data_IF_230139013522
#
_entry.id   IF_230139013522
#
_cell.length_a   1.000
_cell.length_b   1.000
_cell.length_c   1.000
_cell.angle_alpha   90.00
_cell.angle_beta   90.00
_cell.angle_gamma   90.00
#
_symmetry.space_group_name_H-M   'P 1'
#
loop_
_entity.id
_entity.type
_entity.pdbx_description
1 polymer ?
#
# COMPACT_ATOMS: atom_id res chain seq x y z
N UNK A 1 20.81 18.01 55.37
CA UNK A 1 19.58 17.47 54.34
C UNK A 1 19.62 19.00 53.48
N UNK A 2 19.66 20.02 53.95
CA UNK A 2 19.29 21.33 53.13
C UNK A 2 20.51 21.47 51.79
N UNK A 3 21.44 21.11 51.85
CA UNK A 3 22.63 21.41 51.03
C UNK A 3 22.61 20.50 49.95
N UNK A 4 21.69 19.35 49.77
CA UNK A 4 22.00 17.96 48.97
C UNK A 4 20.40 18.55 48.00
N UNK A 5 19.75 19.50 48.62
CA UNK A 5 18.39 19.75 47.92
C UNK A 5 19.04 20.85 46.25
N UNK A 6 19.77 21.82 47.23
CA UNK A 6 20.00 22.90 46.47
C UNK A 6 21.24 22.61 45.29
N UNK A 7 22.03 21.52 45.21
CA UNK A 7 23.10 21.41 44.53
C UNK A 7 21.95 20.42 43.44
N UNK A 8 21.04 20.00 43.82
CA UNK A 8 20.14 18.72 42.55
C UNK A 8 19.40 20.00 42.16
N UNK A 9 18.90 21.30 42.68
CA UNK A 9 18.34 22.48 42.15
C UNK A 9 18.99 23.24 40.65
N UNK A 10 20.38 23.58 41.65
CA UNK A 10 21.69 24.47 40.86
C UNK A 10 21.91 22.90 39.14
N UNK A 11 21.92 21.88 39.24
CA UNK A 11 22.09 21.09 38.35
C UNK A 11 20.69 20.66 37.37
N UNK A 12 19.84 21.04 37.59
CA UNK A 12 18.57 21.27 37.02
C UNK A 12 18.28 22.37 36.64
N UNK A 13 18.16 23.42 36.80
CA UNK A 13 18.25 24.82 36.41
C UNK A 13 19.71 24.66 35.08
N UNK A 14 20.72 24.70 35.14
CA UNK A 14 21.86 24.39 34.20
C UNK A 14 21.38 23.26 33.33
N UNK A 15 20.83 22.55 33.58
CA UNK A 15 20.68 21.51 32.41
C UNK A 15 19.35 22.14 31.66
N UNK A 16 18.24 23.01 32.32
CA UNK A 16 17.00 23.41 32.05
C UNK A 16 17.84 24.77 30.71
N UNK A 17 18.83 25.47 31.47
CA UNK A 17 19.03 26.21 30.96
C UNK A 17 19.91 25.84 29.71
N UNK A 18 21.04 25.03 29.40
CA UNK A 18 21.59 24.47 28.58
C UNK A 18 20.23 23.85 27.50
N UNK A 19 19.63 23.07 27.43
CA UNK A 19 18.36 22.79 27.10
C UNK A 19 18.00 24.05 26.39
N UNK A 20 17.41 25.13 26.52
CA UNK A 20 17.12 26.16 26.30
C UNK A 20 18.03 27.17 25.30
N UNK A 21 19.06 26.55 25.40
CA UNK A 21 20.25 27.06 25.01
C UNK A 21 20.05 26.59 23.62
N UNK A 22 20.06 25.14 22.78
CA UNK A 22 19.91 23.97 22.31
C UNK A 22 19.00 24.63 21.19
N UNK A 23 17.53 25.04 21.86
CA UNK A 23 16.28 24.98 21.01
C UNK A 23 16.29 26.84 20.11
N UNK A 24 17.63 27.57 20.50
CA UNK A 24 17.90 28.82 20.40
C UNK A 24 19.26 28.10 18.59
N UNK A 25 19.53 26.96 18.32
CA UNK A 25 20.28 26.49 17.49
C UNK A 25 19.57 26.05 16.35
N UNK A 26 19.59 26.34 14.94
CA UNK A 26 19.32 25.60 13.85
C UNK A 26 19.33 24.44 13.51
N UNK A 27 20.71 24.27 13.63
CA UNK A 27 21.46 22.97 13.60
C UNK A 27 20.80 21.97 14.36
N UNK A 28 20.68 22.23 15.52
CA UNK A 28 19.83 20.77 16.43
C UNK A 28 18.39 20.44 16.09
N UNK A 29 17.96 21.78 15.17
CA UNK A 29 16.68 21.59 14.57
C UNK A 29 16.52 20.35 13.12
N UNK A 30 17.70 21.00 12.56
CA UNK A 30 18.08 19.72 11.16
C UNK A 30 18.11 18.53 11.69
N UNK A 31 19.10 18.31 12.96
CA UNK A 31 19.28 16.85 13.44
C UNK A 31 18.18 16.46 13.93
N UNK A 32 17.43 16.79 14.67
CA UNK A 32 16.36 16.38 15.07
C UNK A 32 15.30 16.05 14.26
N UNK A 33 14.97 16.99 13.25
CA UNK A 33 14.39 16.17 11.94
C UNK A 33 14.80 15.24 11.03
N UNK A 34 16.11 14.90 11.47
CA UNK A 34 16.40 13.73 10.56
C UNK A 34 16.60 12.49 11.32
N UNK A 35 16.76 12.58 13.10
CA UNK A 35 16.54 11.83 13.86
C UNK A 35 15.34 10.98 13.91
N UNK A 36 14.25 12.04 14.08
CA UNK A 36 13.00 11.41 13.94
C UNK A 36 12.53 10.78 12.71
N UNK A 37 12.81 11.53 11.44
CA UNK A 37 12.23 10.64 10.68
C UNK A 37 12.86 9.51 10.34
N UNK A 38 14.06 8.99 10.36
CA UNK A 38 14.52 7.96 10.74
C UNK A 38 13.92 6.65 11.69
N UNK A 39 14.00 7.41 12.87
CA UNK A 39 13.29 6.49 14.07
C UNK A 39 11.97 5.91 13.12
N UNK A 40 10.73 6.97 12.69
CA UNK A 40 9.90 6.54 12.30
C UNK A 40 10.01 5.36 11.26
N UNK A 41 10.71 5.48 10.07
CA UNK A 41 10.83 4.61 9.09
C UNK A 41 11.73 3.20 9.96
N UNK A 42 12.09 3.34 10.59
CA UNK A 42 12.73 2.25 11.54
C UNK A 42 11.94 1.66 11.97
N UNK A 43 10.89 2.35 12.88
CA UNK A 43 9.87 1.78 13.09
C UNK A 43 8.92 1.09 12.34
N UNK A 44 8.65 1.51 11.09
CA UNK A 44 7.56 0.92 10.19
C UNK A 44 8.31 -0.35 9.94
N UNK A 45 9.60 -0.40 9.65
CA UNK A 45 10.55 -1.76 9.33
C UNK A 45 10.45 -2.74 10.13
N UNK A 46 10.63 -2.35 11.38
CA UNK A 46 10.32 -3.52 12.40
C UNK A 46 9.46 -3.66 12.83
N UNK A 47 8.40 -2.87 13.04
CA UNK A 47 6.58 -3.21 13.90
C UNK A 47 6.20 -3.92 12.51
N UNK A 48 6.72 -3.68 10.97
CA UNK A 48 5.91 -4.95 10.15
C UNK A 48 6.59 -6.17 9.35
N UNK A 49 7.71 -6.62 10.20
CA UNK A 49 8.69 -7.48 9.79
C UNK A 49 9.30 -7.46 8.76
N UNK A 50 9.31 -6.42 7.84
CA UNK A 50 10.09 -6.11 6.42
C UNK A 50 11.50 -6.39 6.79
N UNK A 51 11.94 -5.85 7.58
CA UNK A 51 13.24 -5.83 8.02
C UNK A 51 13.64 -6.77 9.39
N UNK A 52 14.45 -7.83 9.22
CA UNK A 52 14.18 -8.68 10.30
C UNK A 52 15.11 -8.18 11.33
N UNK A 53 14.92 -8.95 12.49
CA UNK A 53 16.38 -8.98 13.71
C UNK A 53 17.49 -9.62 13.17
N UNK A 54 18.53 -9.07 13.50
CA UNK A 54 18.93 -8.21 14.39
C UNK A 54 18.66 -7.08 14.03
N UNK A 55 18.52 -5.77 14.50
CA UNK A 55 18.51 -4.73 13.92
C UNK A 55 19.91 -4.25 13.37
N UNK A 56 21.02 -4.65 14.44
CA UNK A 56 22.46 -4.08 14.05
C UNK A 56 22.92 -5.36 13.11
N UNK A 57 22.43 -5.73 11.88
CA UNK A 57 22.53 -7.08 10.89
C UNK A 57 23.28 -6.25 9.50
N UNK A 58 24.52 -7.10 8.83
CA UNK A 58 24.66 -6.52 7.57
C UNK A 58 23.59 -6.35 6.34
N UNK A 59 22.65 -7.12 6.66
CA UNK A 59 21.67 -7.39 5.66
C UNK A 59 20.88 -5.54 5.67
N UNK A 60 20.40 -5.39 7.39
CA UNK A 60 19.78 -3.80 7.26
C UNK A 60 20.77 -2.45 7.40
N UNK A 61 22.26 -2.94 6.62
CA UNK A 61 23.21 -1.39 6.81
C UNK A 61 22.99 -0.96 5.20
N UNK A 62 22.25 -1.33 3.89
CA UNK A 62 22.46 -0.70 2.91
C UNK A 62 20.47 -0.18 2.89
N UNK A 63 19.33 -0.83 3.79
CA UNK A 63 18.45 -0.11 3.74
C UNK A 63 18.99 1.43 5.57
N UNK A 64 19.47 1.13 6.06
CA UNK A 64 19.76 1.99 6.40
C UNK A 64 20.74 3.25 6.22
N UNK A 65 21.30 3.14 5.42
CA UNK A 65 22.27 3.92 4.26
C UNK A 65 20.93 4.91 3.40
N UNK A 66 20.67 3.63 3.03
CA UNK A 66 19.65 4.22 1.70
C UNK A 66 18.85 5.73 2.48
N UNK A 67 17.98 5.03 3.36
CA UNK A 67 17.09 6.01 4.21
C UNK A 67 17.50 7.25 4.52
N UNK A 68 18.62 7.53 5.28
CA UNK A 68 19.86 8.42 5.44
C UNK A 68 20.02 9.29 5.06
N UNK A 69 20.17 8.43 3.54
CA UNK A 69 20.83 9.19 1.94
C UNK A 69 18.81 9.90 1.46
N UNK A 70 18.40 9.54 1.55
CA UNK A 70 16.96 9.86 1.30
C UNK A 70 16.27 10.80 1.78
N UNK A 71 16.63 10.96 2.93
CA UNK A 71 15.96 11.81 4.45
C UNK A 71 16.85 13.36 4.19
N UNK A 72 18.05 13.08 3.56
CA UNK A 72 19.40 13.97 3.77
C UNK A 72 19.38 14.51 2.25
N UNK A 73 18.80 13.73 1.17
CA UNK A 73 18.00 14.30 -0.48
C UNK A 73 16.63 15.39 -0.14
N UNK A 74 16.10 15.00 0.50
CA UNK A 74 15.08 15.69 1.03
C UNK A 74 14.89 16.88 1.48
N UNK A 75 15.96 16.77 2.35
CA UNK A 75 16.83 18.65 3.08
C UNK A 75 17.20 19.17 2.43
N UNK A 76 18.02 18.51 1.86
CA UNK A 76 19.25 19.51 0.34
C UNK A 76 18.25 19.85 -0.31
N UNK A 77 16.99 19.67 -0.97
CA UNK A 77 16.24 20.40 -1.67
C UNK A 77 15.52 21.53 -0.68
N UNK A 78 14.97 21.15 0.72
CA UNK A 78 14.25 22.24 1.14
C UNK A 78 15.34 23.36 1.39
N UNK A 79 16.54 22.84 1.60
CA UNK A 79 17.61 24.17 1.66
C UNK A 79 17.77 25.14 0.44
N UNK A 80 17.55 24.80 -0.76
CA UNK A 80 17.73 24.89 -1.50
C UNK A 80 16.20 25.87 -2.02
N UNK A 81 15.46 25.27 -1.71
CA UNK A 81 13.76 26.22 -2.43
C UNK A 81 13.62 27.18 -0.92
N UNK A 82 13.55 26.69 -0.05
CA UNK A 82 12.91 27.56 1.27
C UNK A 82 14.22 28.35 2.08
N UNK A 83 14.26 29.54 2.18
CA UNK A 83 15.17 30.61 3.08
C UNK A 83 14.46 30.75 4.51
N UNK A 84 13.91 31.72 4.72
CA UNK A 84 13.30 31.82 6.11
C UNK A 84 11.94 31.15 6.22
N UNK A 85 11.48 30.10 5.87
CA UNK A 85 10.80 29.44 5.54
C UNK A 85 10.93 28.17 5.75
N UNK A 86 12.47 27.60 5.51
CA UNK A 86 12.91 26.26 5.76
C UNK A 86 12.26 25.54 7.26
N UNK A 87 12.26 26.19 8.23
CA UNK A 87 11.74 25.14 9.30
C UNK A 87 10.12 24.73 9.31
N UNK A 88 9.08 25.90 8.69
CA UNK A 88 8.16 25.63 8.79
C UNK A 88 7.95 24.09 7.27
N UNK A 89 8.91 24.56 6.19
CA UNK A 89 9.02 23.22 5.63
C UNK A 89 9.26 21.82 5.79
N UNK A 90 10.21 22.30 6.68
CA UNK A 90 11.39 20.46 7.57
C UNK A 90 9.39 20.37 8.39
N UNK A 91 9.56 21.20 8.98
CA UNK A 91 7.77 20.94 10.04
C UNK A 91 6.75 19.83 9.38
N UNK A 92 6.17 20.50 8.38
CA UNK A 92 5.43 20.17 7.33
C UNK A 92 6.19 18.85 6.45
N UNK A 93 6.95 18.64 5.85
CA UNK A 93 7.61 17.83 5.31
C UNK A 93 7.60 16.50 6.27
N UNK A 94 7.94 17.05 8.07
CA UNK A 94 8.05 16.16 8.63
C UNK A 94 6.01 15.51 8.90
N UNK A 95 5.50 16.47 9.04
CA UNK A 95 3.99 15.62 9.07
C UNK A 95 3.73 15.23 7.73
N UNK A 96 3.69 14.94 6.30
CA UNK A 96 3.79 14.63 5.51
C UNK A 96 4.27 12.64 5.63
N UNK A 97 5.60 12.92 5.97
CA UNK A 97 6.30 11.70 5.76
C UNK A 97 5.51 11.19 7.30
N UNK A 98 5.25 11.70 8.70
CA UNK A 98 4.37 10.55 9.59
C UNK A 98 3.04 10.60 9.20
N UNK A 99 2.54 11.22 8.57
CA UNK A 99 0.87 10.46 7.71
C UNK A 99 1.27 9.32 6.60
N UNK A 100 2.16 9.37 5.70
CA UNK A 100 2.45 8.61 5.29
C UNK A 100 2.92 7.11 5.69
N UNK A 101 3.92 7.29 6.55
CA UNK A 101 4.51 5.69 7.14
C UNK A 101 3.38 5.77 8.27
N UNK A 102 2.16 6.59 8.97
CA UNK A 102 1.31 5.70 9.40
C UNK A 102 0.23 5.26 8.78
N UNK A 103 -0.10 5.89 7.50
CA UNK A 103 -0.68 4.50 6.28
C UNK A 103 -0.28 3.43 6.06
N UNK A 104 1.13 3.39 6.05
CA UNK A 104 1.63 2.31 5.26
C UNK A 104 1.66 1.24 6.32
N UNK A 105 2.07 1.62 7.65
CA UNK A 105 1.86 0.57 8.86
C UNK A 105 0.63 -0.24 8.89
N UNK A 106 -0.72 0.91 9.15
CA UNK A 106 -1.89 0.27 9.37
C UNK A 106 -2.45 -0.75 8.04
N UNK A 107 -2.09 -0.46 6.52
CA UNK A 107 -2.20 -1.16 5.48
C UNK A 107 -1.42 -2.09 5.35
N UNK A 108 0.02 -2.52 5.90
CA UNK A 108 0.43 -2.79 5.89
C UNK A 108 0.27 -4.26 6.83
N UNK A 109 -0.96 -4.47 7.94
CA UNK A 109 -1.12 -4.90 9.01
C UNK A 109 -2.39 -5.81 8.04
N UNK A 110 -2.72 -5.22 7.37
CA UNK A 110 -3.67 -5.67 6.66
C UNK A 110 -3.47 -6.76 5.07
N UNK A 111 -2.79 -6.35 4.65
CA UNK A 111 -2.13 -6.47 3.16
C UNK A 111 -0.48 -6.92 3.11
N UNK A 112 0.25 -7.03 3.92
CA UNK A 112 1.54 -6.53 4.12
C UNK A 112 2.11 -6.46 2.63
N UNK A 113 1.89 -5.44 2.18
CA UNK A 113 2.25 -4.66 1.28
C UNK A 113 2.49 -2.98 1.61
N UNK A 114 3.37 -1.98 1.27
CA UNK A 114 3.08 -0.59 1.46
C UNK A 114 1.82 -0.29 0.17
N UNK A 115 1.66 0.86 0.75
CA UNK A 115 0.59 1.58 -0.01
C UNK A 115 1.36 2.25 -1.64
N UNK A 116 1.12 1.54 -2.70
CA UNK A 116 1.51 2.32 -4.08
C UNK A 116 0.46 3.26 -4.41
N UNK A 117 1.04 3.50 -5.95
CA UNK A 117 -0.14 4.84 -6.74
C UNK A 117 -1.21 3.56 -7.19
N UNK A 118 -0.89 3.03 -7.56
CA UNK A 118 -2.28 2.25 -8.02
C UNK A 118 -3.24 1.78 -6.96
N UNK A 119 -2.69 1.69 -5.74
CA UNK A 119 -3.20 1.43 -4.56
C UNK A 119 -4.06 2.72 -3.85
N UNK A 120 -3.14 4.06 -4.08
CA UNK A 120 -3.80 5.16 -4.05
C UNK A 120 -4.96 6.03 -4.87
N UNK A 121 -5.02 5.38 -6.03
CA UNK A 121 -5.96 5.86 -6.78
C UNK A 121 -7.28 4.89 -6.90
N UNK A 122 -6.78 3.61 -6.15
CA UNK A 122 -8.23 2.69 -6.02
C UNK A 122 -9.05 3.28 -4.75
N UNK A 123 -8.42 4.11 -3.89
CA UNK A 123 -9.51 4.67 -3.09
C UNK A 123 -10.51 5.85 -3.44
N UNK A 124 -11.54 5.30 -3.23
CA UNK A 124 -12.63 6.12 -3.34
C UNK A 124 -13.21 6.81 -1.86
N UNK A 125 -12.70 8.33 -2.29
CA UNK A 125 -13.15 8.78 -0.42
C UNK A 125 -14.04 8.70 -0.10
N UNK A 126 -15.21 8.68 -1.12
CA UNK A 126 -16.78 8.99 -0.71
C UNK A 126 -17.30 7.56 -0.10
N UNK A 127 -16.52 6.40 -0.26
CA UNK A 127 -16.88 5.33 -0.27
C UNK A 127 -15.89 4.80 0.89
N UNK A 128 -14.48 5.82 1.40
CA UNK A 128 -13.68 5.03 2.24
C UNK A 128 -14.47 4.58 3.67
N UNK A 129 -16.06 5.57 3.90
CA UNK A 129 -16.62 5.32 5.01
C UNK A 129 -17.18 4.01 5.24
N UNK A 130 -17.23 3.22 4.19
CA UNK A 130 -17.69 1.70 4.33
C UNK A 130 -16.08 0.82 5.03
N UNK A 131 -15.24 1.01 4.43
CA UNK A 131 -13.78 0.45 5.35
C UNK A 131 -13.20 0.77 6.46
N UNK A 132 -13.47 1.96 7.06
CA UNK A 132 -13.23 2.72 7.73
C UNK A 132 -13.02 1.65 9.52
N UNK A 133 -14.40 1.49 9.74
CA UNK A 133 -13.94 0.58 11.17
C UNK A 133 -12.89 -0.55 11.03
N UNK A 134 -13.18 -1.18 9.65
CA UNK A 134 -11.86 -2.37 9.48
C UNK A 134 -10.60 -1.51 9.62
N UNK A 135 -9.97 -0.29 9.38
CA UNK A 135 -8.79 0.48 8.87
C UNK A 135 -8.41 0.90 10.48
N UNK A 136 -9.68 1.39 11.26
CA UNK A 136 -9.06 1.82 12.52
C UNK A 136 -9.16 0.83 13.30
N UNK A 137 -9.23 -0.26 13.12
CA UNK A 137 -9.30 -1.85 14.32
C UNK A 137 -7.50 -1.89 14.41
N UNK A 138 -7.33 -1.66 13.24
CA UNK A 138 -6.15 -2.29 13.00
C UNK A 138 -4.66 -1.09 13.54
N UNK A 139 -5.13 -0.26 14.49
CA UNK A 139 -4.32 1.15 15.00
C UNK A 139 -3.88 0.09 16.36
N UNK A 140 -2.66 0.37 16.57
CA UNK A 140 -1.76 -0.31 17.59
C UNK A 140 -1.98 0.86 18.53
N UNK A 141 -1.70 0.63 19.94
CA UNK A 141 -1.43 1.77 21.14
C UNK A 141 0.12 2.55 20.81
N UNK A 142 0.92 1.66 20.32
CA UNK A 142 2.40 1.81 20.22
C UNK A 142 2.42 2.90 18.92
N UNK A 143 1.75 2.59 17.92
CA UNK A 143 1.90 4.03 16.83
C UNK A 143 1.52 5.21 17.43
N UNK A 144 1.63 5.83 18.31
CA UNK A 144 1.86 7.02 18.86
C UNK A 144 3.52 7.50 19.24
N UNK A 145 4.29 6.81 18.84
CA UNK A 145 5.64 7.25 18.60
C UNK A 145 5.73 7.81 17.36
N UNK A 146 4.51 7.19 16.21
CA UNK A 146 4.45 8.46 14.87
C UNK A 146 4.34 10.04 15.53
N UNK A 147 3.93 10.21 16.57
CA UNK A 147 3.19 11.42 16.41
C UNK A 147 4.13 12.32 17.47
N UNK A 148 4.75 11.34 18.73
CA UNK A 148 5.30 12.20 20.09
C UNK A 148 6.35 13.45 19.81
N UNK A 149 6.75 13.77 18.35
CA UNK A 149 8.10 14.56 18.13
C UNK A 149 7.31 15.53 17.32
N UNK A 150 5.80 15.70 17.03
CA UNK A 150 5.52 16.73 16.54
C UNK A 150 5.00 17.94 17.47
N UNK A 151 4.60 17.75 18.70
CA UNK A 151 4.20 18.68 19.84
C UNK A 151 5.71 19.76 20.05
N UNK A 152 6.67 18.70 20.05
CA UNK A 152 8.05 19.20 20.23
C UNK A 152 8.94 19.93 19.49
N UNK A 153 8.44 19.50 17.83
CA UNK A 153 8.72 20.26 16.53
C UNK A 153 8.40 21.68 16.07
N UNK A 154 6.91 21.49 16.75
CA UNK A 154 5.86 22.47 16.63
C UNK A 154 6.41 23.68 17.33
N UNK A 155 6.64 23.23 18.71
CA UNK A 155 6.93 24.42 19.91
C UNK A 155 8.68 24.78 19.19
N UNK A 156 9.10 24.37 19.12
CA UNK A 156 10.74 25.01 18.64
C UNK A 156 10.74 25.38 17.40
N UNK A 157 9.89 24.96 16.41
CA UNK A 157 9.92 25.94 15.37
C UNK A 157 8.74 27.19 15.18
N UNK A 158 7.93 27.24 16.66
CA UNK A 158 7.32 28.68 16.57
C UNK A 158 8.08 29.30 17.75
N UNK A 159 8.79 29.18 18.27
CA UNK A 159 9.85 29.78 19.29
C UNK A 159 11.13 30.41 18.22
N UNK A 160 11.75 29.61 17.42
CA UNK A 160 12.80 30.26 16.24
C UNK A 160 12.11 31.08 15.30
N UNK A 161 10.86 30.87 14.87
CA UNK A 161 10.28 31.75 14.04
C UNK A 161 9.97 33.23 15.14
N UNK A 162 10.06 33.24 16.64
CA UNK A 162 9.89 34.75 17.21
C UNK A 162 10.88 35.27 17.44
N UNK A 163 11.98 34.37 17.10
CA UNK A 163 13.60 35.13 17.53
C UNK A 163 14.03 35.63 16.46
N UNK A 164 13.54 35.34 15.41
CA UNK A 164 13.91 35.58 13.91
C UNK A 164 15.16 34.40 13.34
N UNK A 165 14.57 34.57 12.15
CA UNK A 165 15.17 32.92 10.94
C UNK A 165 16.52 33.96 10.29
N UNK A 166 17.54 33.66 10.55
CA UNK A 166 18.54 34.42 9.78
C UNK A 166 18.81 33.69 8.31
N UNK A 167 18.58 34.51 7.17
CA UNK A 167 18.67 34.54 5.79
C UNK A 167 19.69 34.45 5.43
N UNK A 168 19.93 33.05 4.29
CA UNK A 168 20.96 32.58 4.12
C UNK A 168 21.40 33.03 2.49
N UNK A 169 22.27 33.74 2.23
CA UNK A 169 22.57 34.18 0.81
C UNK A 169 22.19 33.00 -0.71
N UNK A 170 21.99 33.12 -1.63
CA UNK A 170 21.55 32.20 -2.45
C UNK A 170 22.44 31.29 -2.89
N UNK A 171 23.92 31.87 -2.87
CA UNK A 171 25.25 31.18 -3.42
C UNK A 171 25.33 29.55 -2.70
N UNK A 172 25.28 30.60 -0.76
CA UNK A 172 25.42 29.92 0.15
C UNK A 172 24.44 28.60 0.10
N UNK A 173 23.36 28.79 0.21
CA UNK A 173 21.72 27.78 -0.24
C UNK A 173 22.08 26.68 -1.21
N UNK A 174 23.09 27.63 -2.55
CA UNK A 174 23.61 26.13 -3.69
C UNK A 174 24.46 25.92 -3.21
N UNK A 175 25.58 25.95 -2.08
CA UNK A 175 26.45 25.37 -1.77
C UNK A 175 26.43 24.14 -0.95
N UNK A 176 25.52 24.56 -0.15
CA UNK A 176 24.82 23.50 0.90
C UNK A 176 24.26 22.28 0.43
N UNK A 177 23.23 22.83 -0.57
CA UNK A 177 22.41 22.01 -1.21
C UNK A 177 23.35 20.95 -2.26
N UNK A 178 24.74 21.78 -2.79
CA UNK A 178 25.26 20.32 -4.15
C UNK A 178 25.96 19.72 -2.81
N UNK A 179 26.50 19.80 -1.99
CA UNK A 179 27.38 19.32 -0.81
C UNK A 179 26.36 18.18 -0.04
N UNK A 180 25.12 18.85 0.49
CA UNK A 180 24.20 17.59 0.87
C UNK A 180 23.82 16.48 -0.04
N UNK A 181 23.79 17.14 -0.85
CA UNK A 181 23.26 16.11 -2.00
C UNK A 181 23.93 15.09 -2.80
N UNK A 182 25.63 15.80 -3.08
CA UNK A 182 26.55 15.05 -3.09
C UNK A 182 26.58 13.41 -2.17
N UNK A 183 26.71 14.38 -0.73
CA UNK A 183 26.55 12.77 0.54
C UNK A 183 25.59 11.98 0.22
N UNK A 184 24.04 12.40 -0.22
CA UNK A 184 23.11 12.11 -0.59
C UNK A 184 22.81 10.66 -1.38
N UNK A 185 23.14 11.25 -2.21
CA UNK A 185 23.49 10.54 -3.81
C UNK A 185 24.66 9.64 -4.06
N UNK A 186 25.80 9.85 -3.18
CA UNK A 186 26.61 8.80 -3.09
C UNK A 186 26.87 7.86 -2.24
N UNK A 187 25.89 8.54 -0.80
CA UNK A 187 25.24 6.87 -0.09
C UNK A 187 24.15 6.47 -0.56
N UNK A 188 23.43 6.91 -1.38
CA UNK A 188 22.25 6.22 -1.71
C UNK A 188 22.79 5.09 -3.02
N UNK A 189 23.78 6.03 -3.75
CA UNK A 189 24.23 5.03 -4.77
C UNK A 189 25.21 3.52 -4.16
N UNK A 190 26.03 3.65 -2.79
CA UNK A 190 26.49 2.67 -2.57
C UNK A 190 25.20 1.76 -1.75
N UNK A 191 24.15 1.68 -1.29
CA UNK A 191 23.48 1.15 -0.74
C UNK A 191 22.84 0.64 -1.95
N UNK A 192 22.51 1.27 -3.25
CA UNK A 192 21.70 0.23 -4.34
C UNK A 192 22.80 -0.29 -4.99
N UNK A 193 24.13 -0.05 -4.70
CA UNK A 193 25.18 -1.25 -5.38
C UNK A 193 25.71 -1.90 -4.78
N UNK A 194 25.20 -2.23 -3.26
CA UNK A 194 25.48 -3.61 -2.93
C UNK A 194 23.80 -4.14 -2.52
N UNK A 195 22.70 -3.69 -3.25
CA UNK A 195 21.60 -4.40 -2.96
C UNK A 195 21.82 -5.43 -4.65
N UNK A 196 21.26 -6.84 -4.45
CA UNK A 196 21.26 -8.01 -5.07
C UNK A 196 20.39 -7.65 -6.03
N UNK A 197 20.11 -7.51 -7.42
CA UNK A 197 19.72 -7.29 -8.57
C UNK A 197 19.10 -8.78 -9.48
N UNK A 198 19.48 -9.85 -9.11
CA UNK A 198 18.95 -10.75 -10.33
C UNK A 198 18.11 -12.11 -9.06
N UNK A 199 17.45 -11.28 -8.21
CA UNK A 199 16.49 -11.67 -7.48
C UNK A 199 15.01 -11.36 -8.13
N UNK A 200 14.17 -12.54 -8.21
CA UNK A 200 13.04 -12.18 -8.75
C UNK A 200 12.26 -11.49 -7.98
N UNK A 201 12.43 -11.55 -6.53
CA UNK A 201 11.88 -10.64 -5.99
C UNK A 201 12.30 -9.10 -5.82
N UNK A 202 12.77 -8.25 -6.47
CA UNK A 202 13.22 -6.98 -6.90
C UNK A 202 11.95 -6.05 -7.34
N UNK A 203 11.51 -6.76 -7.82
CA UNK A 203 10.10 -6.63 -8.60
C UNK A 203 9.04 -6.05 -7.61
N UNK A 204 8.81 -6.88 -5.71
CA UNK A 204 8.20 -6.78 -5.00
C UNK A 204 8.55 -5.21 -4.51
N UNK A 205 7.90 -4.60 -3.88
CA UNK A 205 8.21 -3.19 -2.92
C UNK A 205 8.43 -3.85 -1.95
N UNK A 206 8.13 -4.48 -1.38
CA UNK A 206 8.63 -5.24 0.13
C UNK A 206 9.90 -5.48 0.30
N UNK A 207 10.63 -6.07 -1.09
CA UNK A 207 11.73 -6.08 -0.85
C UNK A 207 13.21 -5.37 -1.63
N UNK A 208 12.04 -4.12 -1.91
CA UNK A 208 12.72 -2.48 -1.99
C UNK A 208 12.84 -2.25 -0.80
N UNK A 209 11.52 -1.93 -0.17
CA UNK A 209 11.75 -1.76 1.29
C UNK A 209 12.58 -2.06 2.27
N UNK A 210 12.58 -3.29 2.09
CA UNK A 210 13.73 -4.01 3.18
C UNK A 210 14.84 -3.63 2.98
N UNK A 211 15.66 -3.85 1.29
CA UNK A 211 16.93 -3.30 1.44
C UNK A 211 17.08 -1.99 1.05
N UNK A 212 16.07 -1.07 0.81
CA UNK A 212 16.41 0.37 0.20
C UNK A 212 15.75 1.44 1.36
N UNK A 213 14.84 0.77 1.97
CA UNK A 213 14.02 1.56 2.94
C UNK A 213 12.77 2.21 2.50
N UNK A 214 11.34 2.14 2.97
CA UNK A 214 10.12 2.61 2.52
C UNK A 214 10.00 3.85 2.42
N UNK A 215 10.89 5.01 2.60
CA UNK A 215 10.74 6.05 1.76
C UNK A 215 11.11 5.84 0.42
N UNK A 216 12.23 5.17 -0.11
CA UNK A 216 12.95 5.10 -1.32
C UNK A 216 11.81 4.11 -2.14
N UNK A 217 10.89 2.82 -1.66
CA UNK A 217 10.02 2.05 -1.75
C UNK A 217 8.60 2.85 -2.85
N UNK A 218 8.64 4.06 -1.61
CA UNK A 218 7.65 5.16 -2.64
C UNK A 218 7.91 5.69 -4.08
N UNK A 219 9.24 5.72 -3.93
CA UNK A 219 10.02 6.66 -5.34
C UNK A 219 10.42 5.43 -6.04
N UNK A 220 10.28 4.19 -6.36
CA UNK A 220 10.26 3.36 -7.17
C UNK A 220 9.20 2.55 -6.93
N UNK A 221 8.05 3.03 -6.40
CA UNK A 221 6.67 2.36 -7.37
C UNK A 221 6.07 3.51 -7.94
N UNK A 222 6.40 4.89 -7.46
CA UNK A 222 6.04 5.62 -8.53
C UNK A 222 6.88 5.76 -10.16
N UNK A 223 8.13 5.19 -9.79
CA UNK A 223 9.05 5.08 -11.06
C UNK A 223 8.40 4.16 -12.05
N UNK A 224 8.06 2.88 -10.97
CA UNK A 224 7.15 1.70 -11.87
C UNK A 224 6.03 2.17 -12.46
N UNK A 225 4.95 2.93 -11.88
CA UNK A 225 3.62 3.21 -12.25
C UNK A 225 3.93 3.70 -13.39
N UNK A 226 4.57 5.03 -13.36
CA UNK A 226 4.92 5.59 -14.95
C UNK A 226 5.39 5.05 -15.87
N UNK A 227 6.63 3.97 -15.59
CA UNK A 227 6.82 2.81 -16.78
C UNK A 227 5.67 2.10 -17.35
N UNK A 228 4.64 1.89 -16.51
CA UNK A 228 3.73 0.38 -16.68
C UNK A 228 2.64 1.23 -17.36
N UNK A 229 2.35 2.29 -16.79
CA UNK A 229 1.43 3.16 -17.81
C UNK A 229 1.61 3.27 -19.67
N UNK A 230 3.50 3.97 -19.14
CA UNK A 230 3.60 4.48 -20.83
C UNK A 230 3.70 3.02 -21.95
N UNK A 231 3.59 1.83 -21.10
CA UNK A 231 3.90 0.74 -22.00
C UNK A 231 2.64 0.31 -22.23
N UNK A 232 1.86 0.06 -21.41
CA UNK A 232 0.11 0.15 -21.88
C UNK A 232 -0.04 0.98 -22.68
N UNK A 233 0.27 2.34 -22.80
CA UNK A 233 -0.61 3.43 -24.07
C UNK A 233 0.57 2.53 -25.48
N UNK A 234 1.49 2.50 -25.32
CA UNK A 234 1.94 1.38 -26.53
C UNK A 234 1.03 0.37 -27.55
N UNK A 235 0.84 -0.70 -26.11
CA UNK A 235 0.07 -1.89 -26.57
C UNK A 235 1.27 -3.22 -27.03
N UNK A 236 0.51 -3.98 -26.98
CA UNK A 236 1.44 -5.32 -27.86
C UNK A 236 2.08 -5.10 -28.59
N UNK A 237 2.80 -5.63 -28.91
CA UNK A 237 4.02 -5.77 -30.51
C UNK A 237 3.14 -6.98 -31.39
N UNK A 238 3.59 -6.77 -32.75
CA UNK A 238 2.92 -7.93 -33.32
C UNK A 238 3.50 -9.50 -32.97
N UNK A 239 4.96 -8.88 -32.58
CA UNK A 239 5.75 -10.22 -32.21
C UNK A 239 5.12 -10.55 -30.91
N UNK A 240 4.78 -9.92 -29.92
CA UNK A 240 4.18 -10.40 -28.48
C UNK A 240 2.48 -11.58 -28.72
N UNK A 241 2.02 -10.81 -29.66
CA UNK A 241 1.08 -11.16 -30.02
C UNK A 241 1.11 -12.69 -30.40
N UNK A 242 1.59 -12.76 -31.43
CA UNK A 242 2.03 -14.23 -32.44
C UNK A 242 3.07 -15.50 -30.79
N UNK A 243 3.71 -15.04 -30.36
CA UNK A 243 4.02 -15.40 -28.83
C UNK A 243 2.71 -15.92 -28.08
N UNK A 244 2.01 -14.59 -27.35
CA UNK A 244 1.11 -15.26 -26.76
C UNK A 244 -0.11 -16.38 -27.56
N UNK A 245 -0.37 -16.03 -28.79
CA UNK A 245 -1.40 -16.61 -29.39
C UNK A 245 -0.73 -18.43 -29.18
N UNK A 246 0.81 -18.48 -29.68
CA UNK A 246 1.44 -19.37 -29.47
C UNK A 246 1.51 -20.47 -28.28
N UNK A 247 1.64 -19.47 -27.19
CA UNK A 247 1.69 -19.99 -25.79
C UNK A 247 0.69 -20.54 -25.81
N UNK A 248 -1.00 -20.33 -25.69
CA UNK A 248 -2.03 -20.67 -25.30
C UNK A 248 -2.81 -21.74 -26.11
N UNK A 249 -2.05 -21.58 -27.54
CA UNK A 249 -2.37 -22.65 -28.38
C UNK A 249 -1.86 -23.86 -27.83
N UNK A 250 -0.75 -24.39 -27.46
CA UNK A 250 0.32 -25.01 -26.92
C UNK A 250 -0.07 -25.57 -25.27
N UNK A 251 -1.22 -25.13 -24.88
CA UNK A 251 -1.60 -25.88 -23.69
C UNK A 251 -2.59 -26.96 -23.94
N UNK A 252 -2.28 -28.01 -23.22
CA UNK A 252 -2.62 -29.35 -23.39
C UNK A 252 -3.92 -29.30 -22.34
N UNK A 253 -5.39 -29.71 -22.79
CA UNK A 253 -6.46 -30.00 -22.02
C UNK A 253 -6.33 -30.85 -21.12
N UNK A 254 -5.91 -30.89 -19.81
CA UNK A 254 -6.18 -31.79 -18.82
C UNK A 254 -7.79 -32.34 -18.07
N UNK A 255 -8.02 -33.20 -17.40
CA UNK A 255 -9.26 -34.04 -16.94
C UNK A 255 -9.97 -34.35 -17.31
N UNK A 256 -11.13 -34.69 -17.03
CA UNK A 256 -12.73 -34.99 -17.25
C UNK A 256 -13.38 -35.08 -18.40
N UNK A 257 -13.77 -35.73 -19.28
CA UNK A 257 -15.02 -34.62 -20.44
C UNK A 257 -15.98 -34.62 -19.71
N UNK A 258 -16.51 -33.51 -19.44
CA UNK A 258 -17.65 -33.01 -19.05
C UNK A 258 -19.04 -31.91 -20.52
N UNK A 259 -17.85 -32.22 -21.85
CA UNK A 259 -18.89 -31.55 -22.73
C UNK A 259 -19.94 -31.21 -22.95
N UNK A 260 -21.05 -30.39 -22.95
CA UNK A 260 -22.33 -30.47 -23.31
C UNK A 260 -23.33 -30.80 -22.36
N UNK A 261 -22.70 -31.68 -21.18
CA UNK A 261 -23.89 -32.27 -20.09
C UNK A 261 -25.06 -31.28 -19.75
N UNK A 262 -24.29 -29.95 -19.72
CA UNK A 262 -25.38 -28.88 -19.17
C UNK A 262 -25.62 -27.91 -20.01
N UNK A 263 -26.20 -28.08 -21.35
CA UNK A 263 -26.13 -27.30 -22.46
C UNK A 263 -27.66 -27.33 -22.44
N UNK A 264 -27.67 -25.64 -22.34
CA UNK A 264 -29.31 -25.26 -22.48
C UNK A 264 -30.09 -24.98 -21.40
N UNK A 265 -29.18 -25.50 -20.06
CA UNK A 265 -29.26 -24.66 -18.71
C UNK A 265 -28.95 -23.69 -18.09
N UNK A 266 -29.97 -23.18 -17.15
CA UNK A 266 -29.27 -21.94 -16.87
C UNK A 266 -28.03 -21.74 -15.57
N UNK A 267 -27.31 -20.79 -15.91
CA UNK A 267 -25.84 -20.84 -14.90
C UNK A 267 -25.98 -20.38 -13.56
N UNK A 268 -25.98 -20.33 -12.66
CA UNK A 268 -25.89 -19.85 -11.10
C UNK A 268 -24.94 -19.68 -10.75
N UNK A 269 -24.41 -18.64 -10.51
CA UNK A 269 -22.74 -18.22 -9.96
C UNK A 269 -23.26 -17.37 -8.04
N UNK A 270 -22.90 -18.48 -6.99
CA UNK A 270 -22.85 -17.70 -5.71
C UNK A 270 -21.25 -17.32 -5.41
N UNK A 271 -21.08 -16.28 -5.28
CA UNK A 271 -19.60 -15.80 -4.53
C UNK A 271 -20.27 -15.75 -2.93
N UNK A 272 -19.50 -16.57 -2.29
CA UNK A 272 -19.60 -16.47 -0.92
C UNK A 272 -17.95 -15.84 0.03
N UNK A 273 -18.44 -14.41 0.34
CA UNK A 273 -17.95 -13.51 0.45
C UNK A 273 -16.82 -13.66 2.25
N UNK A 274 -15.59 -13.90 1.90
CA UNK A 274 -14.57 -14.40 2.76
C UNK A 274 -14.81 -15.67 3.51
N UNK A 275 -15.56 -16.82 2.49
CA UNK A 275 -15.35 -17.71 2.87
C UNK A 275 -14.39 -18.28 2.79
N UNK A 276 -13.47 -19.49 4.24
CA UNK A 276 -12.04 -20.20 3.80
C UNK A 276 -12.75 -21.57 3.94
N UNK A 277 -12.08 -22.36 3.86
CA UNK A 277 -12.37 -23.88 2.88
C UNK A 277 -12.50 -24.68 4.47
N UNK A 278 -11.14 -24.29 5.69
CA UNK A 278 -11.53 -24.50 6.95
C UNK A 278 -12.64 -24.74 7.88
N UNK A 279 -13.42 -23.75 7.59
CA UNK A 279 -14.66 -23.86 7.99
C UNK A 279 -15.71 -24.16 7.43
N UNK A 280 -15.58 -25.49 6.30
CA UNK A 280 -16.38 -26.73 6.10
C UNK A 280 -16.14 -27.67 6.74
N UNK A 281 -17.54 -28.23 7.67
CA UNK A 281 -17.57 -29.82 8.37
C UNK A 281 -16.88 -29.46 9.77
N UNK A 282 -16.31 -27.56 9.80
CA UNK A 282 -16.24 -27.25 11.22
C UNK A 282 -17.21 -27.38 12.34
N UNK A 283 -17.14 -26.98 13.40
CA UNK A 283 -17.87 -27.18 14.51
C UNK A 283 -17.52 -26.16 15.85
N UNK A 284 -18.14 -25.33 16.21
CA UNK A 284 -18.04 -24.69 17.22
C UNK A 284 -18.89 -24.78 18.34
N UNK A 285 -18.37 -25.40 19.76
CA UNK A 285 -19.29 -26.00 20.71
C UNK A 285 -20.59 -27.07 20.11
N UNK A 286 -19.95 -27.41 19.43
CA UNK A 286 -20.56 -29.08 19.08
C UNK A 286 -21.96 -28.46 17.39
N UNK A 287 -21.77 -27.17 17.37
CA UNK A 287 -22.81 -26.55 16.26
C UNK A 287 -22.17 -26.26 14.85
N UNK A 288 -22.32 -27.19 14.25
CA UNK A 288 -22.22 -27.05 12.85
C UNK A 288 -22.24 -25.39 12.48
N UNK A 289 -20.91 -24.88 12.00
CA UNK A 289 -20.68 -23.32 11.39
C UNK A 289 -21.54 -23.43 9.90
N UNK A 290 -21.12 -23.76 9.04
CA UNK A 290 -21.73 -24.48 7.57
C UNK A 290 -23.12 -25.61 7.32
N UNK A 291 -24.01 -25.89 7.70
CA UNK A 291 -24.47 -26.42 8.03
C UNK A 291 -25.35 -26.86 6.68
N UNK A 292 -25.51 -25.85 5.61
CA UNK A 292 -26.60 -25.71 4.46
C UNK A 292 -25.16 -25.83 3.45
N UNK A 293 -23.56 -25.25 3.71
CA UNK A 293 -23.14 -25.78 2.42
C UNK A 293 -22.60 -27.23 2.50
N UNK A 294 -22.58 -27.71 4.22
CA UNK A 294 -22.13 -29.04 4.40
C UNK A 294 -22.76 -30.06 3.46
N UNK A 295 -24.38 -30.19 3.71
CA UNK A 295 -25.35 -30.15 2.82
C UNK A 295 -25.17 -30.45 1.66
N UNK A 296 -24.97 -29.48 0.67
CA UNK A 296 -24.76 -28.70 -0.67
C UNK A 296 -23.81 -29.65 -1.15
N UNK A 297 -22.66 -30.05 -0.24
CA UNK A 297 -21.38 -30.41 -0.97
C UNK A 297 -21.76 -31.95 -1.08
N UNK A 298 -22.39 -32.55 -0.40
CA UNK A 298 -23.22 -34.13 -0.22
C UNK A 298 -23.61 -34.60 -1.55
N UNK A 299 -24.47 -33.60 -2.15
CA UNK A 299 -24.89 -33.66 -3.73
C UNK A 299 -24.26 -32.99 -5.06
N UNK A 300 -22.96 -32.57 -4.38
CA UNK A 300 -22.09 -31.63 -5.88
C UNK A 300 -20.76 -32.23 -5.70
N UNK A 301 -20.37 -31.77 -7.49
CA UNK A 301 -18.91 -31.52 -7.41
C UNK A 301 -18.06 -30.72 -6.53
N UNK A 302 -17.75 -31.28 -5.48
CA UNK A 302 -16.78 -30.62 -4.54
C UNK A 302 -15.19 -30.49 -4.89
N UNK A 303 -14.77 -29.37 -4.59
CA UNK A 303 -13.23 -28.73 -4.62
C UNK A 303 -12.61 -28.66 -3.54
N UNK A 304 -11.58 -29.86 -2.87
CA UNK A 304 -10.85 -29.38 -1.48
C UNK A 304 -9.94 -28.24 -1.45
N UNK A 305 -9.20 -28.83 -3.01
CA UNK A 305 -8.09 -27.97 -3.36
C UNK A 305 -8.20 -26.87 -4.58
N UNK A 306 -8.98 -26.28 -4.00
CA UNK A 306 -8.94 -24.62 -4.96
C UNK A 306 -8.92 -23.47 -4.35
N UNK A 307 -7.43 -22.70 -5.17
CA UNK A 307 -7.04 -21.24 -4.28
C UNK A 307 -7.23 -20.66 -4.87
N UNK A 308 -7.51 -18.95 -4.07
CA UNK A 308 -8.23 -18.28 -4.34
C UNK A 308 -6.67 -17.05 -5.09
N UNK A 309 -7.23 -16.13 -6.06
CA UNK A 309 -5.85 -15.96 -6.69
C UNK A 309 -5.88 -14.36 -6.91
N UNK A 310 -6.31 -14.09 -5.74
CA UNK A 310 -6.72 -12.77 -5.83
C UNK A 310 -6.07 -11.67 -5.78
N UNK A 311 -5.69 -10.83 -5.74
CA UNK A 311 -4.72 -9.42 -5.19
C UNK A 311 -5.32 -8.18 -4.75
N UNK A 312 -5.44 -6.77 -4.89
CA UNK A 312 -5.25 -5.37 -4.51
C UNK A 312 -6.71 -5.36 -4.54
N UNK A 313 -7.44 -5.96 -5.13
CA UNK A 313 -8.66 -5.69 -6.00
C UNK A 313 -9.74 -6.86 -5.11
N UNK A 314 -9.20 -7.72 -4.21
CA UNK A 314 -9.87 -9.07 -3.47
C UNK A 314 -11.13 -9.12 -3.70
N UNK A 315 -12.22 -8.94 -3.60
CA UNK A 315 -13.66 -9.34 -4.63
C UNK A 315 -13.67 -9.28 -6.05
N UNK A 316 -13.51 -8.09 -6.17
CA UNK A 316 -13.32 -7.74 -7.47
C UNK A 316 -11.86 -8.55 -8.49
N UNK A 317 -11.31 -9.18 -7.97
CA UNK A 317 -10.48 -10.04 -8.37
C UNK A 317 -11.00 -11.18 -8.65
N UNK A 318 -11.60 -11.92 -7.58
CA UNK A 318 -12.52 -13.12 -7.67
C UNK A 318 -13.19 -12.52 -8.86
N UNK A 319 -14.35 -11.97 -9.31
CA UNK A 319 -15.02 -11.89 -10.06
C UNK A 319 -14.63 -11.65 -11.65
N UNK A 320 -12.60 -10.89 -11.65
CA UNK A 320 -12.38 -10.83 -13.20
C UNK A 320 -11.60 -12.15 -13.93
N UNK A 321 -11.07 -12.84 -12.15
CA UNK A 321 -10.76 -14.24 -12.29
C UNK A 321 -12.07 -15.45 -13.06
N UNK A 322 -13.18 -15.57 -12.49
CA UNK A 322 -14.23 -16.20 -13.12
C UNK A 322 -14.63 -15.56 -14.23
N UNK A 323 -14.74 -14.63 -14.66
CA UNK A 323 -15.29 -14.20 -15.85
C UNK A 323 -14.29 -14.53 -17.22
N UNK A 324 -13.20 -14.17 -16.86
CA UNK A 324 -12.45 -13.46 -18.20
C UNK A 324 -11.04 -15.18 -17.82
N UNK A 325 -10.50 -15.79 -16.92
CA UNK A 325 -9.86 -16.34 -16.75
C UNK A 325 -8.52 -15.85 -16.67
N UNK A 326 -8.39 -14.88 -16.55
CA UNK A 326 -6.92 -13.69 -16.43
C UNK A 326 -6.82 -13.30 -14.74
N UNK A 327 -5.52 -13.21 -14.60
CA UNK A 327 -5.04 -12.84 -13.31
C UNK A 327 -4.96 -11.85 -13.16
N UNK A 328 -5.61 -10.89 -12.08
CA UNK A 328 -6.03 -9.91 -11.55
C UNK A 328 -4.11 -8.80 -11.75
N UNK A 329 -4.43 -7.94 -11.58
CA UNK A 329 -3.33 -6.92 -11.79
C UNK A 329 -2.75 -6.81 -10.91
N UNK A 330 -1.25 -6.79 -10.98
CA UNK A 330 -0.37 -6.99 -9.83
C UNK A 330 -0.01 -5.93 -8.38
N UNK A 331 -0.76 -5.01 -8.86
CA UNK A 331 -0.78 -4.13 -8.31
C UNK A 331 -2.63 -3.25 -8.32
N UNK A 332 -3.05 -2.89 -7.34
CA UNK A 332 -4.41 -1.98 -7.41
C UNK A 332 -5.21 -3.24 -7.40
N UNK A 333 -6.61 -2.48 -8.33
CA UNK A 333 -7.39 -3.16 -8.35
C UNK A 333 -7.99 -3.38 -10.34
N UNK A 334 -8.12 -4.63 -10.42
CA UNK A 334 -7.99 -4.22 -12.18
C UNK A 334 -9.43 -3.64 -13.20
N UNK A 335 -10.30 -4.11 -11.70
CA UNK A 335 -11.52 -3.27 -11.85
C UNK A 335 -11.53 -1.90 -12.05
N UNK A 336 -10.75 -1.13 -11.59
CA UNK A 336 -10.47 0.32 -11.70
C UNK A 336 -9.29 0.92 -12.85
N UNK A 337 -8.01 -0.28 -13.11
CA UNK A 337 -7.21 0.17 -13.41
C UNK A 337 -7.43 -0.20 -15.24
N UNK A 338 -8.24 -1.28 -15.28
CA UNK A 338 -8.36 -1.73 -16.65
C UNK A 338 -9.76 -1.50 -17.23
N UNK A 339 -10.93 -0.83 -16.52
CA UNK A 339 -11.98 -0.95 -16.98
C UNK A 339 -12.38 -0.63 -18.13
N UNK A 340 -10.92 -0.12 -18.68
CA UNK A 340 -12.04 0.37 -20.38
C UNK A 340 -11.26 -0.63 -21.39
N UNK A 341 -10.20 -1.78 -20.71
CA UNK A 341 -10.20 -2.92 -21.86
C UNK A 341 -10.85 -3.67 -22.76
N UNK A 342 -10.63 -4.48 -23.62
CA UNK A 342 -11.64 -5.45 -24.11
C UNK A 342 -11.16 -6.32 -23.58
N UNK A 343 -12.14 -7.16 -23.08
CA UNK A 343 -12.61 -8.77 -22.59
C UNK A 343 -13.24 -9.55 -23.75
N UNK A 344 -12.46 -10.89 -23.86
CA UNK A 344 -13.61 -11.85 -23.72
C UNK A 344 -14.04 -12.75 -22.96
N UNK A 345 -15.17 -12.38 -22.21
CA UNK A 345 -15.27 -12.98 -20.80
C UNK A 345 -16.89 -13.88 -20.73
N UNK A 346 -16.90 -14.27 -19.79
CA UNK A 346 -18.02 -15.92 -19.61
C UNK A 346 -19.55 -15.05 -19.90
N UNK A 347 -19.72 -13.48 -19.46
CA UNK A 347 -21.47 -13.18 -19.77
C UNK A 347 -20.96 -12.95 -21.07
N UNK A 348 -20.13 -12.65 -21.83
CA UNK A 348 -20.15 -12.32 -23.43
C UNK A 348 -20.31 -13.49 -23.94
N UNK A 349 -19.61 -14.79 -24.21
CA UNK A 349 -19.49 -15.82 -24.35
C UNK A 349 -21.18 -16.49 -24.56
N UNK A 350 -21.75 -16.60 -23.19
CA UNK A 350 -22.68 -17.20 -22.61
C UNK A 350 -23.95 -15.76 -24.15
N UNK A 351 -24.06 -14.61 -23.85
CA UNK A 351 -24.96 -14.03 -24.47
C UNK A 351 -24.65 -14.50 -26.22
N UNK A 352 -23.75 -14.84 -27.12
CA UNK A 352 -22.84 -15.38 -28.44
C UNK A 352 -24.32 -16.75 -28.20
N UNK A 353 -24.86 -17.55 -27.06
CA UNK A 353 -25.11 -19.03 -26.94
C UNK A 353 -26.69 -18.13 -27.02
N UNK A 354 -27.34 -16.99 -26.76
CA UNK A 354 -28.36 -16.42 -26.44
C UNK A 354 -29.27 -16.41 -25.16
N UNK A 355 -28.04 -16.28 -24.09
CA UNK A 355 -28.48 -16.70 -22.98
C UNK A 355 -28.16 -14.33 -22.47
N UNK A 356 -29.68 -14.82 -21.44
CA UNK A 356 -29.22 -13.67 -20.63
C UNK A 356 -28.43 -13.17 -19.28
N UNK A 357 -27.52 -12.41 -19.14
CA UNK A 357 -26.32 -12.10 -18.00
C UNK A 357 -27.00 -11.19 -17.00
N UNK A 358 -26.59 -11.64 -16.17
CA UNK A 358 -27.21 -10.74 -14.95
C UNK A 358 -25.92 -10.81 -13.79
N UNK A 359 -25.72 -9.08 -13.04
CA UNK A 359 -25.05 -9.49 -12.04
C UNK A 359 -25.88 -8.82 -10.76
N UNK A 360 -26.18 -9.42 -9.49
CA UNK A 360 -26.85 -9.45 -8.64
C UNK A 360 -25.42 -8.55 -7.34
N UNK A 361 -25.99 -7.79 -6.82
CA UNK A 361 -24.87 -7.06 -5.45
C UNK A 361 -26.19 -5.80 -4.68
N UNK A 362 -26.41 -6.56 -3.54
CA UNK A 362 -27.17 -4.85 -3.11
C UNK A 362 -26.40 -4.11 -1.87
N UNK A 363 -24.98 -3.77 -2.76
CA UNK A 363 -24.19 -2.67 -2.61
C UNK A 363 -24.54 -1.50 -3.64
N UNK A 364 -23.71 -0.56 -3.02
CA UNK A 364 -23.72 0.62 -4.45
C UNK A 364 -23.12 0.26 -5.97
N UNK A 365 -23.65 0.38 -7.21
CA UNK A 365 -22.82 -0.13 -8.40
C UNK A 365 -21.38 0.56 -8.48
N UNK A 366 -21.05 1.68 -7.56
CA UNK A 366 -19.88 2.05 -7.91
C UNK A 366 -18.59 1.66 -7.25
N UNK A 367 -18.83 0.63 -5.85
CA UNK A 367 -18.20 0.21 -5.62
C UNK A 367 -17.71 -1.11 -6.34
N UNK A 368 -15.79 -0.81 -6.23
CA UNK A 368 -14.85 -1.26 -7.37
C UNK A 368 -15.32 -0.83 -8.95
N UNK A 369 -15.99 -0.21 -9.18
CA UNK A 369 -15.70 0.21 -10.15
C UNK A 369 -17.09 -0.82 -11.20
N UNK A 370 -18.00 -1.10 -10.65
CA UNK A 370 -18.51 -2.49 -11.30
C UNK A 370 -19.67 -2.12 -12.01
N UNK A 371 -20.06 -0.39 -11.91
CA UNK A 371 -21.06 -0.13 -13.23
C UNK A 371 -20.48 -0.09 -14.72
N UNK A 372 -18.85 -0.11 -14.47
CA UNK A 372 -18.08 0.26 -16.00
C UNK A 372 -17.37 -1.27 -16.06
N UNK A 373 -16.59 -1.48 -15.40
CA UNK A 373 -16.82 -2.61 -15.22
C UNK A 373 -17.65 -3.85 -15.91
N UNK A 374 -18.60 -3.85 -14.95
CA UNK A 374 -19.77 -5.27 -15.87
C UNK A 374 -20.62 -5.09 -17.02
N UNK A 375 -20.44 -3.59 -17.56
CA UNK A 375 -20.57 -3.14 -18.99
C UNK A 375 -19.43 -3.72 -20.18
N UNK A 376 -18.28 -3.78 -19.55
CA UNK A 376 -17.10 -3.81 -20.23
C UNK A 376 -17.00 -5.71 -20.38
N UNK A 377 -17.21 -6.29 -19.54
CA UNK A 377 -17.86 -7.53 -19.15
C UNK A 377 -18.69 -8.24 -20.01
N UNK A 378 -19.51 -7.37 -20.48
CA UNK A 378 -20.59 -7.38 -21.23
C UNK A 378 -21.99 -8.31 -20.33
N UNK A 379 -22.08 -8.08 -18.93
CA UNK A 379 -23.47 -8.28 -18.13
C UNK A 379 -24.52 -7.23 -19.02
N UNK A 380 -26.10 -8.16 -19.21
CA UNK A 380 -26.90 -7.33 -19.94
C UNK A 380 -27.19 -6.13 -18.60
N UNK A 381 -27.23 -6.44 -17.75
CA UNK A 381 -27.93 -6.22 -16.18
C UNK A 381 -26.89 -6.69 -14.94
N UNK A 382 -27.01 -5.03 -14.53
CA UNK A 382 -26.40 -5.37 -13.26
C UNK A 382 -27.68 -4.75 -11.66
N UNK A 383 -28.14 -5.82 -10.88
CA UNK A 383 -28.97 -4.94 -10.04
C UNK A 383 -28.20 -4.69 -8.81
N UNK A 384 -28.19 -3.34 -8.92
CA UNK A 384 -27.22 -3.08 -7.46
C UNK A 384 -28.25 -2.10 -6.41
N UNK A 385 -27.74 -2.02 -5.37
CA UNK A 385 -28.54 -1.56 -4.11
C UNK A 385 -29.89 -0.86 -4.39
N UNK A 386 -29.88 -0.11 -5.68
CA UNK A 386 -31.23 0.46 -5.83
C UNK A 386 -32.61 -0.93 -6.17
N UNK A 387 -32.08 -1.64 -6.27
CA UNK A 387 -33.62 -2.72 -6.77
C UNK A 387 -33.70 -3.28 -5.46
N UNK A 388 -33.41 -2.81 -4.32
CA UNK A 388 -33.44 -3.89 -3.23
C UNK A 388 -33.75 -3.39 -2.09
N UNK A 389 -34.91 -3.46 -1.29
CA UNK A 389 -34.99 -2.87 -0.06
C UNK A 389 -34.61 -2.97 1.26
N UNK A 390 -33.10 -2.16 1.43
CA UNK A 390 -32.26 -2.23 2.56
C UNK A 390 -32.65 -2.00 3.91
N UNK A 391 -33.98 -2.99 3.73
CA UNK A 391 -34.01 -3.60 5.70
C UNK A 391 -33.53 -4.11 6.70
N UNK A 392 -32.65 -5.19 6.14
CA UNK A 392 -31.57 -5.77 6.81
C UNK A 392 -30.36 -5.26 6.93
N UNK A 393 -29.56 -4.66 7.55
CA UNK A 393 -28.06 -4.90 7.74
C UNK A 393 -27.30 -6.89 8.12
N UNK A 394 -26.95 -7.27 7.04
CA UNK A 394 -26.01 -8.91 7.77
C UNK A 394 -24.67 -8.28 7.47
N UNK A 395 -23.32 -8.06 8.23
CA UNK A 395 -22.60 -7.51 7.84
C UNK A 395 -21.95 -7.46 8.96
#
# INVERSE_FOLDING_TARGET
>A
MGEVIVKKGAKLKDLIKSLTKSFNNESFYWVYFFISIMLKCLYFQFTTQISRPPAFSLENVAMYISTASTIIIIASIIILIFNSGRLKALFATNLIITALLVCDTNFFRYYYGIITIPVLLQVDIKLAGSIQESVLSLFEIKDIIYILDIPLLFYWMRRMQKTGIEMTTFPKRVIAFALSAIVGFTGFGSAYAATEKDDPLVYSNNYVARKLGVLYSHVDSIKKYIVENKEENEGLSSQEKDYLIKYFESKTQTGRNYKGVAKGKNLIVVQVEALQQFLIGSKINGVEITPNLNKLIQESLYFDNIYYQVAGGNTSDAELLLNTSLYPAEEGAAYIRFAKNKYYSLPQALGELGYNTYALHAFTSKFWNRTEMYKTLGFDKFIDDSYYVMDEFAG
#
